data_IF_335624210887
#
_entry.id   IF_335624210887
#
_cell.length_a   1.000
_cell.length_b   1.000
_cell.length_c   1.000
_cell.angle_alpha   90.00
_cell.angle_beta   90.00
_cell.angle_gamma   90.00
#
_symmetry.space_group_name_H-M   'P 1'
#
loop_
_entity.id
_entity.type
_entity.pdbx_description
1 polymer ?
#
# COMPACT_ATOMS: atom_id res chain seq x y z
N UNK A 1 5.35 10.37 -19.17
CA UNK A 1 5.11 9.50 -19.87
C UNK A 1 4.77 9.65 -21.03
N UNK A 2 4.90 8.89 -22.09
CA UNK A 2 4.18 9.30 -23.26
C UNK A 2 3.29 8.04 -23.82
N UNK A 3 2.30 7.82 -24.87
CA UNK A 3 1.58 7.20 -25.86
C UNK A 3 1.12 5.92 -24.44
N UNK A 4 1.03 5.06 -24.72
CA UNK A 4 0.17 3.89 -23.47
C UNK A 4 0.92 3.88 -22.66
N UNK A 5 1.55 4.54 -21.70
CA UNK A 5 2.64 5.03 -20.79
C UNK A 5 2.19 6.20 -19.53
N UNK A 6 1.34 6.95 -20.86
CA UNK A 6 0.78 8.23 -20.40
C UNK A 6 -0.44 8.13 -19.60
N UNK A 7 -0.43 9.21 -18.21
CA UNK A 7 -1.58 8.71 -17.32
C UNK A 7 -2.72 8.95 -17.28
N UNK A 8 -3.15 9.75 -18.53
CA UNK A 8 -4.70 9.96 -19.41
C UNK A 8 -4.87 8.67 -19.72
N UNK A 9 -4.21 7.95 -20.32
CA UNK A 9 -4.88 6.61 -20.66
C UNK A 9 -4.80 5.41 -19.51
N UNK A 10 -3.58 5.77 -18.65
CA UNK A 10 -3.63 4.89 -17.52
C UNK A 10 -4.87 5.13 -16.65
N UNK A 11 -5.42 6.32 -16.05
CA UNK A 11 -6.12 6.65 -15.38
C UNK A 11 -7.34 5.67 -15.89
N UNK A 12 -8.14 5.51 -16.91
CA UNK A 12 -9.27 4.91 -17.48
C UNK A 12 -8.81 3.91 -17.32
N UNK A 13 -7.94 3.12 -17.43
CA UNK A 13 -7.69 1.41 -17.54
C UNK A 13 -8.33 1.39 -15.36
N UNK A 14 -7.49 2.14 -14.82
CA UNK A 14 -7.13 2.09 -13.19
C UNK A 14 -8.86 1.86 -13.23
N UNK A 15 -9.58 3.21 -13.35
CA UNK A 15 -11.05 3.42 -12.83
C UNK A 15 -11.80 2.31 -13.31
N UNK A 16 -11.42 1.42 -14.85
CA UNK A 16 -11.86 0.22 -15.06
C UNK A 16 -11.75 -1.10 -14.14
N UNK A 17 -10.78 -1.17 -13.77
CA UNK A 17 -10.19 -2.40 -12.74
C UNK A 17 -10.77 -1.96 -11.59
N UNK A 18 -11.16 -1.20 -10.86
CA UNK A 18 -11.72 -0.48 -9.96
C UNK A 18 -12.98 -0.96 -9.81
N UNK A 19 -13.93 -0.40 -11.09
CA UNK A 19 -14.98 -1.09 -11.28
C UNK A 19 -15.72 -1.99 -11.80
N UNK A 20 -14.85 -2.83 -12.28
CA UNK A 20 -15.18 -3.92 -13.00
C UNK A 20 -15.04 -4.90 -11.79
N UNK A 21 -13.96 -5.31 -10.81
CA UNK A 21 -14.00 -5.58 -9.60
C UNK A 21 -14.74 -5.14 -8.79
N UNK A 22 -15.55 -4.25 -8.78
CA UNK A 22 -16.41 -4.04 -7.70
C UNK A 22 -15.42 -3.69 -6.48
N UNK A 23 -14.43 -3.09 -6.19
CA UNK A 23 -13.71 -2.45 -4.85
C UNK A 23 -14.33 -1.54 -4.57
N UNK A 24 -14.37 -2.10 -3.29
CA UNK A 24 -14.71 -1.44 -1.88
C UNK A 24 -13.70 -0.09 -0.71
N UNK A 25 -12.52 -1.09 -1.55
CA UNK A 25 -11.27 -0.26 -1.17
C UNK A 25 -10.37 -1.03 -1.62
N UNK A 26 -9.09 0.39 -1.73
CA UNK A 26 -8.17 0.06 -2.55
C UNK A 26 -6.74 0.75 -2.04
N UNK A 27 -5.97 0.37 -2.62
CA UNK A 27 -4.68 1.20 -1.94
C UNK A 27 -3.81 1.32 -3.44
N UNK A 28 -3.11 2.77 -3.41
CA UNK A 28 -2.05 3.14 -4.29
C UNK A 28 -0.76 3.18 -3.84
N UNK A 29 0.17 3.22 -4.44
CA UNK A 29 1.50 3.85 -4.33
C UNK A 29 2.19 4.49 -5.29
N UNK A 30 3.38 5.45 -5.50
CA UNK A 30 3.49 6.22 -5.97
C UNK A 30 2.82 7.84 -6.95
N UNK A 31 1.72 7.16 -6.05
CA UNK A 31 0.19 8.46 -6.40
C UNK A 31 0.64 10.23 -6.45
N UNK A 32 0.78 10.18 -7.32
CA UNK A 32 1.02 12.03 -7.19
C UNK A 32 -0.24 12.97 -6.68
N UNK A 33 -0.30 13.91 -6.05
CA UNK A 33 -1.09 14.86 -5.87
C UNK A 33 -2.38 14.90 -7.02
N UNK A 34 -1.56 15.38 -8.17
CA UNK A 34 -2.60 15.42 -9.73
C UNK A 34 -3.29 14.59 -9.94
N UNK A 35 -2.48 13.16 -9.81
CA UNK A 35 -3.52 11.71 -10.25
C UNK A 35 -4.17 11.42 -9.38
N UNK A 36 -4.17 11.73 -7.75
CA UNK A 36 -5.45 11.77 -6.83
C UNK A 36 -6.43 12.29 -7.00
N UNK A 37 -6.48 13.50 -7.44
CA UNK A 37 -7.07 14.35 -8.10
C UNK A 37 -8.22 13.84 -8.97
N UNK A 38 -7.42 13.45 -10.27
CA UNK A 38 -8.37 12.93 -11.27
C UNK A 38 -8.64 11.34 -10.77
N UNK A 39 -8.46 10.54 -9.89
CA UNK A 39 -8.63 9.42 -9.84
C UNK A 39 -10.06 9.92 -8.97
N UNK A 40 -10.47 11.12 -8.14
CA UNK A 40 -11.72 11.31 -7.56
C UNK A 40 -12.91 11.62 -8.70
N UNK A 41 -12.66 11.03 -9.97
CA UNK A 41 -13.79 10.88 -11.15
C UNK A 41 -14.76 9.15 -10.61
N UNK A 42 -14.06 8.98 -9.46
CA UNK A 42 -14.78 7.66 -8.77
C UNK A 42 -14.89 8.39 -7.59
N UNK A 43 -16.36 9.16 -7.57
CA UNK A 43 -16.99 10.00 -6.88
C UNK A 43 -17.29 9.62 -5.49
N UNK A 44 -17.65 7.79 -5.68
CA UNK A 44 -18.41 7.09 -4.29
C UNK A 44 -17.14 7.15 -3.62
N UNK A 45 -16.16 6.99 -3.90
CA UNK A 45 -14.71 7.34 -2.88
C UNK A 45 -13.90 8.47 -2.22
N UNK A 46 -13.53 8.15 -1.21
CA UNK A 46 -12.84 9.38 -0.35
C UNK A 46 -11.13 8.31 -0.37
N UNK A 47 -9.81 9.17 -0.36
CA UNK A 47 -9.22 8.89 0.46
C UNK A 47 -8.52 9.50 1.40
N UNK A 48 -7.26 8.58 2.13
CA UNK A 48 -6.68 9.05 3.24
C UNK A 48 -4.94 8.75 2.68
N UNK A 49 -4.44 9.46 3.23
CA UNK A 49 -2.68 9.66 3.38
C UNK A 49 -2.08 10.92 2.46
N UNK A 50 -1.03 11.34 2.90
CA UNK A 50 0.30 12.21 2.66
C UNK A 50 1.10 11.87 2.00
N UNK A 51 1.61 13.03 1.63
CA UNK A 51 2.43 12.91 0.17
C UNK A 51 4.68 12.45 1.36
N UNK A 52 4.88 11.73 0.57
CA UNK A 52 6.13 11.18 2.01
C UNK A 52 7.14 12.36 1.63
N UNK A 53 7.07 13.20 1.08
CA UNK A 53 7.87 14.62 0.98
C UNK A 53 7.76 15.18 2.30
N UNK A 54 6.37 15.36 2.24
CA UNK A 54 5.36 17.06 3.38
C UNK A 54 5.13 17.69 2.79
N UNK A 55 4.87 18.01 1.03
CA UNK A 55 5.01 19.47 0.89
C UNK A 55 4.11 19.63 -0.68
N UNK A 56 3.15 18.69 -0.26
CA UNK A 56 1.98 17.96 -1.16
C UNK A 56 2.79 18.03 -3.15
N UNK A 57 4.28 18.05 -2.99
CA UNK A 57 4.92 17.66 -4.25
C UNK A 57 5.41 15.73 -4.46
N UNK A 58 5.30 15.60 -3.51
CA UNK A 58 5.61 14.39 -3.33
C UNK A 58 4.80 13.05 -4.05
N UNK A 59 5.04 11.31 -3.81
CA UNK A 59 4.32 10.97 -3.63
C UNK A 59 3.71 10.22 -2.54
N UNK A 60 2.88 9.89 -2.85
CA UNK A 60 1.29 9.15 -1.77
C UNK A 60 1.41 7.94 -1.81
N UNK A 61 1.58 6.86 -0.73
CA UNK A 61 0.66 6.04 -0.19
C UNK A 61 -0.59 6.08 0.22
N UNK A 62 -1.44 6.09 -0.68
CA UNK A 62 -2.91 6.58 -0.32
C UNK A 62 -4.15 5.00 -0.54
N UNK A 63 -4.78 5.30 0.70
CA UNK A 63 -5.94 4.45 0.94
C UNK A 63 -7.55 5.24 0.56
N UNK A 64 -7.82 4.19 -0.83
CA UNK A 64 -8.92 4.89 -1.11
C UNK A 64 -10.18 3.87 -0.50
N UNK A 65 -11.23 4.50 -0.34
CA UNK A 65 -12.57 4.10 0.57
C UNK A 65 -14.00 4.39 -0.51
N UNK A 66 -14.66 3.75 -0.11
CA UNK A 66 -15.97 3.79 -0.43
C UNK A 66 -16.70 4.51 0.87
N UNK A 67 -17.49 6.04 0.33
CA UNK A 67 -18.10 6.78 1.37
C UNK A 67 -19.23 6.24 2.07
N UNK A 68 -19.78 5.46 1.62
CA UNK A 68 -21.21 5.01 1.95
C UNK A 68 -20.52 3.86 2.52
N UNK A 69 -19.27 2.89 3.07
CA UNK A 69 -19.87 1.53 3.61
C UNK A 69 -18.45 2.08 3.93
N UNK A 70 -17.78 2.99 4.64
CA UNK A 70 -17.02 2.69 5.23
C UNK A 70 -16.66 4.32 6.00
N UNK A 71 -16.61 4.18 7.16
CA UNK A 71 -16.42 5.37 7.81
C UNK A 71 -14.70 5.47 8.64
N UNK A 72 -13.89 6.20 8.63
CA UNK A 72 -12.43 6.80 8.81
C UNK A 72 -12.51 7.02 10.36
N UNK A 73 -12.48 6.41 11.49
CA UNK A 73 -12.57 6.44 12.62
C UNK A 73 -10.98 7.96 13.29
N UNK A 74 -9.71 6.78 12.98
CA UNK A 74 -8.74 7.61 13.03
C UNK A 74 -7.82 7.30 11.56
N UNK A 75 -6.69 8.24 11.76
CA UNK A 75 -6.11 7.97 10.49
C UNK A 75 -4.12 8.48 11.20
N UNK A 76 -3.46 8.07 10.41
CA UNK A 76 -2.27 8.99 10.09
C UNK A 76 -1.39 8.18 9.31
N UNK A 77 0.36 8.76 9.54
CA UNK A 77 1.66 8.22 8.58
C UNK A 77 2.50 8.24 9.83
N UNK A 78 3.38 7.51 9.19
CA UNK A 78 4.67 7.59 9.76
C UNK A 78 5.67 7.45 8.64
N UNK A 79 6.99 7.85 9.09
CA UNK A 79 7.94 7.60 7.93
C UNK A 79 9.03 6.54 8.26
N UNK A 80 9.43 5.41 7.11
CA UNK A 80 10.30 4.73 7.53
C UNK A 80 11.67 5.62 7.82
N UNK A 81 11.73 5.66 9.05
CA UNK A 81 13.13 6.59 9.32
C UNK A 81 13.28 6.32 10.93
N UNK A 82 13.94 6.44 11.78
CA UNK A 82 15.08 7.02 12.75
C UNK A 82 14.16 7.89 13.23
N UNK A 83 13.10 8.45 12.38
CA UNK A 83 12.61 9.73 13.22
C UNK A 83 10.96 9.68 12.32
N UNK A 84 10.34 8.41 12.75
CA UNK A 84 8.83 8.25 12.17
C UNK A 84 7.70 9.51 12.17
N UNK A 85 7.89 10.58 12.68
CA UNK A 85 6.76 11.46 12.83
C UNK A 85 6.95 12.64 12.12
N UNK A 86 7.99 12.50 11.28
CA UNK A 86 8.52 14.04 9.80
C UNK A 86 9.12 13.15 9.30
N UNK A 87 8.70 13.77 7.89
CA UNK A 87 9.20 13.59 6.54
C UNK A 87 10.73 13.62 6.91
N UNK A 88 11.74 12.22 6.61
CA UNK A 88 12.69 11.89 6.21
C UNK A 88 13.26 10.37 5.59
N UNK A 89 14.81 10.25 5.52
CA UNK A 89 15.29 9.46 5.08
C UNK A 89 15.75 8.60 5.98
N UNK A 90 14.87 6.65 6.28
CA UNK A 90 15.94 6.18 6.84
C UNK A 90 16.77 5.33 6.09
N UNK A 91 18.29 5.32 7.01
CA UNK A 91 18.88 3.56 6.93
C UNK A 91 19.25 3.37 5.56
N UNK A 92 19.57 4.82 5.12
CA UNK A 92 20.67 4.84 3.57
C UNK A 92 19.27 4.55 2.49
N UNK A 93 18.23 5.27 2.40
CA UNK A 93 17.05 4.70 1.69
C UNK A 93 17.16 5.60 0.35
N UNK A 94 17.15 5.45 -0.47
CA UNK A 94 17.25 6.57 -2.04
C UNK A 94 16.03 7.66 -1.81
N UNK A 95 14.99 7.00 -1.35
CA UNK A 95 14.08 8.40 -1.24
C UNK A 95 13.62 7.88 0.33
N UNK A 96 12.84 9.55 0.82
CA UNK A 96 11.77 9.23 1.80
C UNK A 96 10.44 7.89 1.61
N UNK A 97 10.58 7.42 2.70
CA UNK A 97 9.45 6.38 2.49
C UNK A 97 8.12 6.50 3.65
N UNK A 98 7.16 6.11 3.71
CA UNK A 98 6.03 6.24 4.17
C UNK A 98 5.25 4.72 4.11
N UNK A 99 4.34 5.48 5.18
CA UNK A 99 3.43 4.03 5.30
C UNK A 99 2.04 5.29 6.01
N UNK A 100 0.71 4.58 5.29
CA UNK A 100 -0.08 6.07 5.39
C UNK A 100 -1.25 4.24 6.08
N UNK A 101 -1.66 4.97 7.15
CA UNK A 101 -2.65 3.69 8.29
C UNK A 101 -3.71 4.20 8.39
N UNK A 102 -5.22 3.28 8.30
CA UNK A 102 -6.16 4.34 8.99
C UNK A 102 -6.99 2.96 9.62
N UNK A 103 -7.71 3.51 10.34
CA UNK A 103 -8.64 2.74 11.51
C UNK A 103 -10.14 2.94 11.06
N UNK A 104 -10.90 2.05 10.62
CA UNK A 104 -12.11 1.91 9.60
C UNK A 104 -13.17 1.23 10.44
N UNK A 105 -14.58 1.81 10.53
CA UNK A 105 -15.68 1.32 10.48
C UNK A 105 -16.22 0.78 9.05
N UNK A 106 -16.95 -0.54 9.08
CA UNK A 106 -17.97 -0.99 7.82
C UNK A 106 -19.27 -0.94 8.33
N UNK A 107 -20.00 0.09 7.74
CA UNK A 107 -21.02 0.38 7.76
C UNK A 107 -21.91 -0.64 7.95
N UNK A 108 -22.04 -1.24 7.04
CA UNK A 108 -22.70 -2.46 7.04
C UNK A 108 -22.98 -3.73 7.89
N UNK A 109 -21.54 -4.00 8.96
CA UNK A 109 -21.63 -4.67 9.57
C UNK A 109 -21.28 -4.28 10.94
N UNK A 110 -21.13 -2.99 11.08
CA UNK A 110 -20.43 -2.41 11.86
C UNK A 110 -18.94 -2.66 12.64
N UNK A 111 -18.52 -3.84 11.87
CA UNK A 111 -17.18 -4.45 11.88
C UNK A 111 -16.08 -3.29 12.06
N UNK A 112 -14.90 -3.61 12.62
CA UNK A 112 -13.66 -2.49 12.77
C UNK A 112 -12.09 -3.05 12.85
N UNK A 113 -11.41 -2.43 11.73
CA UNK A 113 -10.15 -3.16 11.48
C UNK A 113 -9.39 -1.78 10.80
N UNK A 114 -8.06 -2.36 10.77
CA UNK A 114 -6.65 -0.96 10.37
C UNK A 114 -6.56 -1.59 8.85
N UNK A 115 -5.65 -0.69 8.70
CA UNK A 115 -5.44 -0.92 7.09
C UNK A 115 -4.38 -0.32 7.18
N UNK A 116 -3.16 -0.51 7.09
CA UNK A 116 -1.33 0.29 6.63
C UNK A 116 -1.30 -0.16 5.00
N UNK A 117 -0.89 0.93 4.38
CA UNK A 117 -0.26 0.97 3.11
C UNK A 117 1.01 1.41 2.77
N UNK A 118 1.74 0.55 2.67
CA UNK A 118 3.45 0.85 2.37
C UNK A 118 4.09 0.73 1.40
N UNK A 119 5.24 1.87 0.86
CA UNK A 119 5.88 1.68 0.08
C UNK A 119 7.78 1.51 0.40
N UNK A 120 7.95 0.72 0.42
CA UNK A 120 9.67 0.29 1.16
C UNK A 120 10.65 0.81 0.04
N UNK A 121 11.56 1.23 0.37
CA UNK A 121 13.23 1.46 -0.37
C UNK A 121 13.23 0.12 -1.39
N UNK A 122 13.34 0.65 -2.57
CA UNK A 122 13.71 -0.07 -4.21
C UNK A 122 15.40 -0.54 -4.35
N UNK A 123 16.19 0.78 -3.69
CA UNK A 123 17.83 0.19 -3.77
C UNK A 123 18.23 -0.35 -2.29
N UNK A 124 18.14 0.66 -1.14
CA UNK A 124 18.20 0.12 0.28
C UNK A 124 18.03 -1.25 1.03
N UNK A 125 18.49 -2.58 0.61
CA UNK A 125 18.47 -3.60 1.17
C UNK A 125 18.00 -3.37 3.16
N UNK A 126 18.82 -2.60 3.56
CA UNK A 126 18.91 -2.21 4.96
C UNK A 126 17.43 -1.36 5.51
N UNK A 127 17.40 -0.76 4.61
CA UNK A 127 16.56 0.45 4.89
C UNK A 127 15.38 -0.25 4.59
N UNK A 128 14.73 -1.53 3.68
CA UNK A 128 13.89 -2.39 3.59
C UNK A 128 13.67 -3.15 4.64
N UNK A 129 14.55 -3.87 5.35
CA UNK A 129 14.29 -4.27 6.85
C UNK A 129 14.51 -3.80 7.71
N UNK A 130 14.92 -3.04 8.16
CA UNK A 130 14.15 -1.90 9.46
C UNK A 130 13.02 -1.29 9.15
N UNK A 131 12.40 -1.58 7.79
CA UNK A 131 11.27 -0.70 7.33
C UNK A 131 10.21 -2.01 8.12
N UNK A 132 10.53 -2.95 7.80
CA UNK A 132 9.73 -4.35 7.92
C UNK A 132 9.54 -4.45 9.68
N UNK A 133 10.70 -4.31 10.09
CA UNK A 133 10.28 -4.29 11.68
C UNK A 133 9.76 -2.94 12.32
N UNK A 134 10.03 -2.07 12.05
CA UNK A 134 9.29 -0.59 12.08
C UNK A 134 7.85 -0.80 12.04
N UNK A 135 7.01 -1.39 10.41
CA UNK A 135 5.95 -1.99 10.22
C UNK A 135 5.26 -2.71 11.29
N UNK A 136 6.18 -3.81 11.68
CA UNK A 136 5.18 -4.64 12.60
C UNK A 136 5.26 -3.86 14.20
N UNK A 137 6.08 -2.98 14.49
CA UNK A 137 5.92 -2.60 15.65
C UNK A 137 5.20 -1.60 15.75
N UNK A 138 4.96 -0.86 14.80
CA UNK A 138 3.77 0.51 14.83
C UNK A 138 2.04 -0.27 14.51
N UNK A 139 2.20 -1.91 13.30
CA UNK A 139 1.16 -2.78 14.05
C UNK A 139 0.55 -3.14 15.48
N UNK A 140 1.65 -3.48 15.82
CA UNK A 140 1.52 -3.56 17.35
C UNK A 140 1.01 -2.95 18.50
N UNK A 141 1.53 -1.80 18.37
CA UNK A 141 1.91 0.30 18.65
C UNK A 141 -0.14 0.48 18.04
N UNK A 142 -0.61 0.61 17.49
CA UNK A 142 -1.50 0.94 16.48
C UNK A 142 -2.66 0.58 17.15
N UNK A 143 -2.68 -0.92 16.27
CA UNK A 143 -4.08 -1.74 15.98
C UNK A 143 -4.39 -2.34 17.40
N UNK A 144 -3.41 -2.70 18.51
CA UNK A 144 -3.21 -3.35 19.85
C UNK A 144 -4.43 -4.80 19.33
N UNK A 145 -3.51 -5.64 18.80
CA UNK A 145 -4.58 -6.74 18.12
C UNK A 145 -5.97 -6.56 17.45
N UNK A 146 -6.42 -5.64 17.43
CA UNK A 146 -7.80 -5.60 16.32
C UNK A 146 -6.94 -6.37 14.75
N UNK A 147 -7.95 -6.84 14.40
CA UNK A 147 -8.23 -6.95 12.89
C UNK A 147 -7.19 -5.82 12.40
N UNK A 148 -6.52 -6.34 11.18
CA UNK A 148 -5.50 -5.69 10.85
C UNK A 148 -5.02 -5.62 9.13
N UNK A 149 -4.98 -5.08 8.04
CA UNK A 149 -4.73 -5.33 6.82
C UNK A 149 -3.53 -4.86 6.62
N UNK A 150 -2.58 -4.78 5.94
CA UNK A 150 -1.01 -4.69 5.45
C UNK A 150 -0.87 -4.72 3.99
N UNK A 151 -0.98 -3.22 3.02
CA UNK A 151 -1.17 -3.76 1.90
C UNK A 151 0.33 -2.54 1.38
N UNK A 152 1.30 -2.78 0.25
CA UNK A 152 2.00 -1.66 -0.45
C UNK A 152 2.68 -3.07 -1.50
N UNK A 153 3.72 -2.11 -2.09
CA UNK A 153 4.89 -2.07 -2.70
C UNK A 153 5.98 -1.95 -1.74
N UNK A 154 6.48 -3.27 -1.65
CA UNK A 154 7.71 -3.75 -0.74
C UNK A 154 8.81 -3.81 -0.88
N UNK A 155 9.07 -3.64 -2.24
CA UNK A 155 10.49 -3.72 -3.39
C UNK A 155 11.30 -4.88 -2.63
N UNK A 156 10.71 -6.01 -2.55
CA UNK A 156 11.12 -7.10 -1.85
C UNK A 156 10.47 -8.67 -2.08
N UNK A 157 11.01 -9.61 -3.11
CA UNK A 157 10.51 -11.09 -3.25
C UNK A 157 9.73 -11.94 -2.10
N UNK A 158 9.14 -13.06 -1.90
CA UNK A 158 8.94 -13.48 -1.13
C UNK A 158 9.75 -14.01 -0.20
N UNK A 159 10.70 -14.72 -0.95
CA UNK A 159 11.76 -15.39 -0.33
C UNK A 159 13.49 -14.43 0.36
N UNK A 160 12.99 -13.17 -0.09
CA UNK A 160 13.87 -12.14 0.54
C UNK A 160 13.59 -11.63 1.86
N UNK A 161 14.50 -11.34 2.63
CA UNK A 161 14.61 -11.31 4.74
C UNK A 161 13.69 -9.94 5.12
N UNK A 162 13.16 -9.23 4.07
CA UNK A 162 12.13 -7.93 4.23
C UNK A 162 10.91 -9.02 4.68
N UNK A 163 10.36 -9.70 4.15
CA UNK A 163 8.84 -10.53 3.62
C UNK A 163 9.31 -10.95 4.47
N UNK A 164 9.91 -12.10 4.56
CA UNK A 164 10.18 -12.89 5.73
C UNK A 164 10.08 -12.83 7.21
N UNK A 165 10.82 -11.48 7.71
CA UNK A 165 10.66 -10.75 8.63
C UNK A 165 9.38 -10.33 9.27
N UNK A 166 8.11 -10.07 8.11
CA UNK A 166 6.93 -9.47 8.40
C UNK A 166 5.98 -11.23 8.77
N UNK A 167 6.25 -12.12 7.93
CA UNK A 167 5.82 -13.56 8.10
C UNK A 167 6.40 -14.28 9.61
N UNK A 168 7.40 -13.91 10.26
CA UNK A 168 8.26 -14.62 11.15
C UNK A 168 7.14 -14.88 12.54
N UNK A 169 6.54 -13.96 13.40
CA UNK A 169 5.58 -13.48 14.21
C UNK A 169 4.66 -13.99 13.85
N UNK A 170 4.18 -14.95 13.00
CA UNK A 170 2.37 -14.75 12.85
C UNK A 170 1.67 -13.77 12.92
N UNK A 171 2.10 -12.74 13.06
CA UNK A 171 1.46 -11.77 13.15
C UNK A 171 0.54 -11.02 11.88
N UNK A 172 1.44 -11.27 10.73
CA UNK A 172 0.41 -10.71 9.59
C UNK A 172 1.39 -12.02 8.21
N UNK A 173 -0.31 -12.90 8.36
CA UNK A 173 -0.05 -13.75 6.58
C UNK A 173 -0.51 -13.20 5.48
N UNK A 174 0.57 -13.74 4.41
CA UNK A 174 0.41 -13.50 3.54
C UNK A 174 -0.89 -14.04 2.59
N UNK A 175 -1.83 -12.55 1.97
CA UNK A 175 -3.22 -13.25 1.70
C UNK A 175 -2.97 -14.27 0.44
N UNK A 176 -2.13 -14.20 -0.19
CA UNK A 176 -1.78 -15.02 -1.41
C UNK A 176 -1.64 -16.55 -1.14
N UNK A 177 -0.92 -16.55 0.06
CA UNK A 177 -0.71 -17.91 0.29
C UNK A 177 -1.72 -18.38 1.24
N UNK A 178 -2.40 -17.49 2.11
CA UNK A 178 -3.86 -18.61 2.98
C UNK A 178 -5.07 -18.12 2.70
N UNK A 179 -5.15 -17.47 1.16
CA UNK A 179 -7.00 -17.88 0.61
C UNK A 179 -7.52 -19.26 0.37
N UNK A 180 -8.10 -19.12 0.31
CA UNK A 180 -9.00 -20.23 0.79
C UNK A 180 -9.36 -20.92 -1.01
N UNK A 181 -9.32 -19.88 -1.95
CA UNK A 181 -9.40 -20.40 -3.43
C UNK A 181 -8.32 -19.60 -4.05
N UNK A 182 -7.48 -20.46 -5.44
CA UNK A 182 -6.35 -20.41 -5.84
C UNK A 182 -6.19 -19.12 -6.44
N UNK A 183 -5.12 -17.60 -6.34
CA UNK A 183 -5.28 -16.64 -6.70
C UNK A 183 -5.65 -17.06 -8.69
N UNK A 184 -5.51 -15.67 -8.91
CA UNK A 184 -5.96 -15.80 -10.41
C UNK A 184 -5.52 -14.49 -10.84
N UNK A 185 -4.56 -14.92 -12.17
CA UNK A 185 -3.77 -14.15 -12.71
C UNK A 185 -2.36 -14.47 -12.34
N UNK A 186 -1.48 -13.79 -12.76
CA UNK A 186 -0.46 -13.78 -12.92
C UNK A 186 0.43 -13.76 -11.39
N UNK A 187 1.23 -14.61 -11.32
CA UNK A 187 2.27 -14.97 -10.04
C UNK A 187 2.71 -13.54 -9.31
N UNK A 188 3.62 -12.68 -9.99
CA UNK A 188 4.50 -11.85 -10.25
C UNK A 188 3.43 -10.37 -10.79
N UNK A 189 4.27 -8.96 -9.64
CA UNK A 189 3.35 -7.54 -9.30
C UNK A 189 4.36 -7.05 -10.68
N UNK A 190 5.10 -6.89 -10.92
CA UNK A 190 6.36 -6.07 -11.39
C UNK A 190 6.72 -6.25 -12.79
N UNK A 191 6.52 -5.43 -13.83
CA UNK A 191 6.84 -6.05 -15.11
C UNK A 191 7.47 -4.91 -15.80
N UNK A 192 7.77 -3.32 -14.93
CA UNK A 192 8.81 -2.41 -15.45
C UNK A 192 8.20 -1.49 -16.49
N UNK A 193 6.80 -1.58 -17.01
CA UNK A 193 6.04 -1.57 -18.07
C UNK A 193 6.51 -2.21 -19.39
N UNK A 194 7.01 -2.94 -18.99
CA UNK A 194 7.18 -4.23 -20.39
C UNK A 194 6.32 -5.05 -20.31
N UNK A 195 4.92 -4.69 -20.84
CA UNK A 195 4.08 -5.67 -21.36
C UNK A 195 4.90 -7.06 -22.07
N UNK A 196 5.75 -7.44 -22.60
CA UNK A 196 6.20 -8.49 -23.14
C UNK A 196 7.21 -9.32 -22.25
N UNK A 197 7.64 -8.46 -20.92
CA UNK A 197 8.32 -9.13 -19.93
C UNK A 197 7.24 -10.19 -19.02
N UNK A 198 7.88 -11.36 -18.95
CA UNK A 198 7.40 -12.38 -17.73
C UNK A 198 7.16 -11.44 -16.65
N UNK A 199 6.22 -11.57 -15.55
CA UNK A 199 5.70 -11.23 -14.75
C UNK A 199 5.78 -12.11 -13.59
N UNK A 200 7.70 -12.22 -13.23
CA UNK A 200 8.32 -12.78 -12.05
C UNK A 200 8.02 -12.44 -10.82
N UNK A 201 8.23 -11.34 -10.87
CA UNK A 201 8.39 -11.06 -9.29
C UNK A 201 7.22 -10.50 -8.03
N UNK A 202 7.01 -10.98 -7.24
CA UNK A 202 6.05 -10.23 -6.45
C UNK A 202 6.56 -9.71 -5.95
N UNK A 203 6.58 -8.45 -5.71
CA UNK A 203 7.05 -7.49 -4.50
C UNK A 203 5.81 -6.82 -4.30
N UNK A 204 4.42 -6.74 -4.64
CA UNK A 204 3.11 -6.45 -3.72
C UNK A 204 2.41 -6.93 -3.44
N UNK A 205 1.99 -6.96 -1.92
CA UNK A 205 1.59 -7.58 -0.87
C UNK A 205 0.31 -7.29 -0.57
N UNK A 206 -0.69 -8.37 0.37
CA UNK A 206 -1.69 -7.99 1.13
C UNK A 206 -1.86 -8.63 2.24
N UNK A 207 -1.08 -8.55 3.31
CA UNK A 207 -0.77 -9.20 4.65
C UNK A 207 -2.23 -8.87 5.37
N UNK A 208 -2.48 -9.95 6.04
CA UNK A 208 -4.26 -10.21 6.80
C UNK A 208 -3.45 -10.53 8.32
#
# INVERSE_FOLDING_TARGET
>A
DKGDKAWEVRLNALVDVVRRNKFDMFAIQEGRTSQLKDMMILNEFSYIGRDRDGDNKGEHCAIFYKKDRFKVLKHGDFWYSETPDIPSYGWGARCRRICTWGYFKDLRTGKKFYVFNSHTDHEATEARRQSSFMLLEQVRKIAKGKPTFCTGDFNATPDEEPIQLLLKDSLLLDSYECTLTPPKGPSGSFYAYDKTRNIAKRIDFIFV
#
